data_IF_309404141829
#
_entry.id   IF_309404141829
#
_cell.length_a   1.000
_cell.length_b   1.000
_cell.length_c   1.000
_cell.angle_alpha   90.00
_cell.angle_beta   90.00
_cell.angle_gamma   90.00
#
_symmetry.space_group_name_H-M   'P 1'
#
loop_
_entity.id
_entity.type
_entity.pdbx_description
1 polymer ?
#
# COMPACT_ATOMS: atom_id res chain seq x y z
N UNK A 1 39.16 -0.24 62.52
CA UNK A 1 39.84 -0.12 61.38
C UNK A 1 39.79 -1.90 60.94
N UNK A 2 38.42 -1.91 59.18
CA UNK A 2 38.11 -3.34 59.52
C UNK A 2 38.75 -3.46 58.01
N UNK A 3 39.34 -3.62 57.41
CA UNK A 3 40.08 -3.97 56.13
C UNK A 3 39.18 -5.18 55.51
N UNK A 4 38.19 -4.87 54.63
CA UNK A 4 37.31 -5.49 53.47
C UNK A 4 38.07 -5.77 52.31
N UNK A 5 39.06 -6.67 52.31
CA UNK A 5 39.86 -7.68 51.55
C UNK A 5 38.58 -8.07 50.48
N UNK A 6 38.95 -7.61 49.29
CA UNK A 6 37.92 -7.67 48.01
C UNK A 6 38.31 -9.14 48.19
N UNK A 7 37.25 -10.11 47.94
CA UNK A 7 37.67 -11.04 47.16
C UNK A 7 37.76 -11.18 45.85
N UNK A 8 37.48 -10.86 45.15
CA UNK A 8 37.53 -10.76 43.96
C UNK A 8 39.03 -10.79 42.85
N UNK A 9 39.84 -10.58 43.56
CA UNK A 9 41.51 -10.49 42.71
C UNK A 9 42.14 -11.96 42.91
N UNK A 10 41.07 -12.98 43.02
CA UNK A 10 42.11 -14.92 43.09
C UNK A 10 42.39 -14.69 41.44
N UNK A 11 43.57 -14.49 40.87
CA UNK A 11 43.56 -14.42 39.91
C UNK A 11 44.16 -15.96 39.83
N UNK A 12 43.83 -16.73 38.55
CA UNK A 12 44.13 -17.63 38.13
C UNK A 12 45.26 -18.53 38.67
N UNK A 13 45.50 -19.23 39.70
CA UNK A 13 46.66 -20.06 39.99
C UNK A 13 47.13 -20.82 38.80
N UNK A 14 48.62 -20.36 38.16
CA UNK A 14 49.45 -20.92 37.07
C UNK A 14 49.63 -22.51 37.38
N UNK A 15 49.97 -23.59 36.43
CA UNK A 15 49.75 -24.92 36.71
C UNK A 15 51.01 -25.12 37.52
N UNK A 16 52.33 -24.64 37.07
CA UNK A 16 53.55 -24.53 38.39
C UNK A 16 52.85 -24.06 39.94
N UNK A 17 52.25 -23.25 40.26
CA UNK A 17 52.03 -22.97 41.49
C UNK A 17 50.75 -23.61 41.77
N UNK A 18 49.70 -24.35 41.28
CA UNK A 18 49.23 -25.78 41.77
C UNK A 18 49.91 -26.79 42.34
N UNK A 19 50.79 -27.22 41.55
CA UNK A 19 51.63 -28.20 41.65
C UNK A 19 52.63 -28.36 42.93
N UNK A 20 52.79 -26.73 43.42
CA UNK A 20 53.21 -26.41 44.45
C UNK A 20 52.86 -26.57 45.56
N UNK A 21 51.29 -26.33 45.24
CA UNK A 21 50.57 -26.08 46.45
C UNK A 21 49.65 -27.43 46.85
N UNK A 22 49.35 -28.72 45.64
CA UNK A 22 48.99 -29.61 45.71
C UNK A 22 49.69 -30.49 45.59
N UNK A 23 50.94 -30.85 44.92
CA UNK A 23 51.91 -31.77 44.67
C UNK A 23 51.15 -32.93 43.85
N UNK A 24 50.18 -31.95 42.87
CA UNK A 24 49.84 -33.10 41.90
C UNK A 24 50.16 -32.89 40.22
N UNK A 25 50.49 -33.65 39.58
CA UNK A 25 51.04 -33.43 38.27
C UNK A 25 50.70 -32.73 37.25
N UNK A 26 51.31 -32.18 36.31
CA UNK A 26 50.87 -30.83 35.21
C UNK A 26 49.74 -30.56 34.87
N UNK A 27 48.89 -32.47 34.53
CA UNK A 27 48.05 -32.26 33.71
C UNK A 27 46.53 -32.20 34.89
N UNK A 28 46.74 -32.68 35.86
CA UNK A 28 45.99 -32.01 37.33
C UNK A 28 45.64 -30.54 37.08
N UNK A 29 47.02 -29.63 37.00
CA UNK A 29 47.15 -28.18 37.01
C UNK A 29 45.91 -28.00 35.93
N UNK A 30 46.45 -28.21 34.64
CA UNK A 30 45.87 -27.90 33.68
C UNK A 30 44.42 -28.03 33.77
N UNK A 31 43.35 -29.04 34.10
CA UNK A 31 42.50 -29.53 34.21
C UNK A 31 41.82 -28.30 35.29
N UNK A 32 42.39 -27.89 36.63
CA UNK A 32 42.18 -26.65 37.35
C UNK A 32 42.12 -25.46 36.67
N UNK A 33 42.80 -25.34 35.42
CA UNK A 33 42.95 -24.61 34.90
C UNK A 33 41.88 -23.75 34.11
N UNK A 34 41.15 -24.91 33.56
CA UNK A 34 40.08 -24.74 32.35
C UNK A 34 38.42 -24.98 33.39
N UNK A 35 38.42 -25.40 34.46
CA UNK A 35 37.34 -24.68 35.32
C UNK A 35 36.90 -23.48 35.29
N UNK A 36 36.35 -22.56 34.29
CA UNK A 36 35.66 -22.02 34.51
C UNK A 36 35.08 -21.63 35.86
N UNK A 37 34.98 -20.46 36.62
CA UNK A 37 34.24 -20.52 37.95
C UNK A 37 32.97 -20.32 37.68
N UNK A 38 31.71 -20.63 38.46
CA UNK A 38 30.57 -20.99 38.85
C UNK A 38 30.10 -19.66 37.88
N UNK A 39 30.87 -18.32 38.46
CA UNK A 39 30.59 -16.80 38.60
C UNK A 39 30.93 -16.25 37.02
N UNK A 40 32.28 -16.45 36.96
CA UNK A 40 32.33 -16.28 35.66
C UNK A 40 31.39 -16.73 34.30
N UNK A 41 31.28 -18.19 34.75
CA UNK A 41 29.42 -18.82 33.66
C UNK A 41 28.74 -18.10 33.91
N UNK A 42 28.00 -18.10 34.77
CA UNK A 42 26.64 -17.49 34.89
C UNK A 42 26.99 -16.09 34.74
N UNK A 43 28.24 -14.68 35.08
CA UNK A 43 28.07 -13.97 34.32
C UNK A 43 28.17 -13.48 32.51
N UNK A 44 28.98 -14.56 32.03
CA UNK A 44 29.24 -14.28 30.57
C UNK A 44 27.60 -15.12 29.77
N UNK A 45 27.04 -16.24 30.56
CA UNK A 45 26.01 -16.32 29.75
C UNK A 45 24.85 -15.44 29.95
N UNK A 46 24.45 -15.05 31.05
CA UNK A 46 23.74 -13.73 31.14
C UNK A 46 24.02 -12.37 30.27
N UNK A 47 25.26 -12.05 30.27
CA UNK A 47 25.90 -10.86 28.78
C UNK A 47 25.60 -11.92 27.79
N UNK A 48 25.27 -13.03 27.21
CA UNK A 48 25.07 -13.12 25.96
C UNK A 48 24.37 -13.36 25.80
N UNK A 49 22.78 -13.70 27.08
CA UNK A 49 21.48 -13.44 26.63
C UNK A 49 20.70 -12.44 26.52
N UNK A 50 21.39 -11.62 27.57
CA UNK A 50 21.14 -9.87 26.98
C UNK A 50 21.43 -9.36 25.64
N UNK A 51 22.69 -9.77 25.52
CA UNK A 51 23.19 -9.52 23.70
C UNK A 51 22.33 -9.81 22.97
N UNK A 52 22.04 -11.08 23.27
CA UNK A 52 20.73 -11.68 21.71
C UNK A 52 19.65 -10.61 21.92
N UNK A 53 19.27 -10.78 23.38
CA UNK A 53 17.85 -10.38 23.31
C UNK A 53 17.63 -8.67 23.02
N UNK A 54 18.77 -7.96 23.13
CA UNK A 54 18.92 -6.86 22.62
C UNK A 54 18.42 -6.51 21.33
N UNK A 55 19.81 -7.18 20.23
CA UNK A 55 20.20 -7.34 18.89
C UNK A 55 18.86 -8.01 18.50
N UNK A 56 18.38 -8.86 18.62
CA UNK A 56 17.01 -9.07 18.47
C UNK A 56 16.28 -8.13 18.34
N UNK A 57 15.93 -7.46 19.53
CA UNK A 57 14.26 -6.30 19.95
C UNK A 57 14.66 -5.39 18.81
N UNK A 58 16.31 -4.64 18.85
CA UNK A 58 16.47 -3.83 17.83
C UNK A 58 16.31 -4.11 16.30
N UNK A 59 17.08 -5.27 15.88
CA UNK A 59 17.01 -5.61 14.86
C UNK A 59 15.21 -5.96 14.52
N UNK A 60 14.38 -5.96 14.95
CA UNK A 60 12.58 -6.27 15.19
C UNK A 60 12.39 -5.36 15.48
N UNK A 61 12.48 -3.95 15.59
CA UNK A 61 12.18 -2.28 15.63
C UNK A 61 12.62 -1.96 14.42
N UNK A 62 13.80 -2.10 14.13
CA UNK A 62 14.46 -1.32 12.59
C UNK A 62 13.75 -2.01 11.67
N UNK A 63 13.65 -3.62 11.49
CA UNK A 63 12.37 -4.33 10.58
C UNK A 63 11.24 -3.63 10.44
N UNK A 64 10.52 -3.23 11.71
CA UNK A 64 8.99 -2.76 11.64
C UNK A 64 9.40 -1.18 11.38
N UNK A 65 10.02 -0.39 11.66
CA UNK A 65 10.03 0.88 11.11
C UNK A 65 10.81 0.95 9.73
N UNK A 66 10.79 0.10 8.89
CA UNK A 66 11.56 0.15 7.79
C UNK A 66 10.56 -0.37 6.40
N UNK A 67 9.81 0.45 6.18
CA UNK A 67 8.65 -0.68 4.96
C UNK A 67 9.51 -0.99 4.17
N UNK A 68 8.56 -2.48 3.99
CA UNK A 68 9.21 -3.35 2.91
C UNK A 68 8.37 -2.79 1.52
N UNK A 69 9.42 -1.92 1.00
CA UNK A 69 8.40 -1.22 -0.81
C UNK A 69 8.53 -2.31 -1.51
N UNK A 70 7.79 -3.29 -1.10
CA UNK A 70 6.57 -4.27 -2.04
C UNK A 70 5.60 -3.68 -2.37
N UNK A 71 5.36 -2.70 -3.53
CA UNK A 71 4.51 -2.72 -4.34
C UNK A 71 3.38 -1.88 -3.76
N UNK A 72 3.40 -0.97 -2.56
CA UNK A 72 2.82 0.01 -1.96
C UNK A 72 2.09 1.07 -2.52
N UNK A 73 1.15 1.81 -1.87
CA UNK A 73 0.42 2.71 -2.75
C UNK A 73 1.75 3.81 -2.56
N UNK A 74 1.58 5.04 -3.72
CA UNK A 74 3.26 5.63 -4.46
C UNK A 74 4.11 4.72 -4.94
N UNK A 75 3.69 3.87 -5.99
CA UNK A 75 4.25 3.28 -6.83
C UNK A 75 3.63 2.46 -7.50
N UNK A 76 4.20 1.95 -8.82
CA UNK A 76 3.28 1.48 -9.91
C UNK A 76 2.65 0.14 -9.14
N UNK A 77 1.94 -0.29 -9.57
CA UNK A 77 1.26 -1.61 -9.07
C UNK A 77 0.58 -2.23 -10.03
N UNK A 78 0.72 -3.48 -10.43
CA UNK A 78 0.17 -4.32 -11.03
C UNK A 78 -1.01 -4.92 -10.68
N UNK A 79 -2.17 -4.85 -10.80
CA UNK A 79 -3.59 -5.00 -10.67
C UNK A 79 -4.05 -6.09 -11.64
N UNK A 80 -3.30 -7.04 -12.21
CA UNK A 80 -3.21 -8.45 -12.66
C UNK A 80 -3.99 -8.34 -14.33
N UNK A 81 -4.56 -8.89 -14.79
CA UNK A 81 -4.44 -8.92 -16.75
C UNK A 81 -5.69 -8.33 -16.89
N UNK A 82 -5.45 -7.83 -18.05
CA UNK A 82 -6.72 -7.13 -18.99
C UNK A 82 -7.97 -7.93 -19.20
N UNK A 83 -7.89 -9.12 -19.20
CA UNK A 83 -8.68 -10.36 -19.09
C UNK A 83 -9.72 -10.44 -17.64
N UNK A 84 -9.21 -9.82 -16.62
CA UNK A 84 -9.77 -10.07 -15.29
C UNK A 84 -10.70 -9.27 -15.32
N UNK A 85 -10.47 -8.17 -16.05
CA UNK A 85 -11.27 -7.02 -16.13
C UNK A 85 -12.08 -6.13 -17.01
N UNK A 86 -13.08 -7.06 -17.65
CA UNK A 86 -14.35 -7.22 -18.58
C UNK A 86 -14.72 -5.57 -18.95
N UNK A 87 -14.65 -4.99 -20.14
CA UNK A 87 -15.23 -3.91 -20.15
C UNK A 87 -17.23 -3.68 -20.25
N UNK A 88 -17.53 -2.56 -19.46
CA UNK A 88 -18.89 -2.86 -19.81
C UNK A 88 -19.72 -1.73 -20.32
N UNK A 89 -20.59 -2.05 -20.56
CA UNK A 89 -21.90 -0.58 -21.07
C UNK A 89 -22.36 -0.06 -19.68
N UNK A 90 -22.41 1.56 -19.79
CA UNK A 90 -23.09 1.99 -18.27
C UNK A 90 -24.73 1.00 -17.90
N UNK A 91 -25.28 0.76 -18.92
CA UNK A 91 -26.78 -0.51 -18.69
C UNK A 91 -25.98 -1.58 -18.29
N UNK A 92 -25.07 -2.11 -18.79
CA UNK A 92 -24.97 -3.19 -17.94
C UNK A 92 -23.48 -2.85 -16.83
N UNK A 93 -23.56 -2.36 -16.26
CA UNK A 93 -23.13 -2.20 -14.97
C UNK A 93 -24.11 -2.18 -13.54
N UNK A 94 -25.41 -1.81 -13.87
CA UNK A 94 -26.70 -1.73 -13.25
C UNK A 94 -26.72 -3.18 -12.90
N UNK A 95 -26.42 -3.71 -14.19
CA UNK A 95 -27.35 -5.15 -14.04
C UNK A 95 -26.40 -6.16 -13.54
N UNK A 96 -25.34 -5.95 -13.80
CA UNK A 96 -23.91 -7.16 -13.53
C UNK A 96 -22.71 -6.58 -12.82
N UNK A 97 -22.55 -5.53 -12.49
CA UNK A 97 -21.31 -4.92 -11.33
C UNK A 97 -20.18 -5.22 -12.30
N UNK A 98 -19.93 -4.97 -13.57
CA UNK A 98 -18.93 -4.99 -14.50
C UNK A 98 -18.92 -3.55 -15.04
N UNK A 99 -17.21 -3.76 -15.33
CA UNK A 99 -16.84 -2.68 -16.07
C UNK A 99 -16.12 -1.45 -14.70
N UNK A 100 -16.55 -1.57 -13.58
CA UNK A 100 -16.56 -1.09 -12.27
C UNK A 100 -15.49 -1.62 -11.11
N UNK A 101 -14.23 -1.49 -11.41
CA UNK A 101 -13.59 -2.66 -9.95
C UNK A 101 -12.29 -2.10 -9.12
N UNK A 102 -12.89 -2.21 -7.89
CA UNK A 102 -12.00 -1.96 -6.91
C UNK A 102 -10.86 -2.40 -6.81
N UNK A 103 -9.76 -1.64 -6.80
CA UNK A 103 -8.39 -2.24 -6.86
C UNK A 103 -7.87 -1.67 -4.94
N UNK A 104 -7.95 -2.92 -3.84
CA UNK A 104 -7.07 -2.25 -2.62
C UNK A 104 -6.05 -1.43 -2.78
N UNK A 105 -5.67 -2.18 -2.92
CA UNK A 105 -3.52 -1.85 -3.12
C UNK A 105 -3.22 -0.64 -3.79
N UNK A 106 -4.58 -0.43 -4.77
CA UNK A 106 -4.04 1.09 -5.28
C UNK A 106 -4.83 2.03 -5.16
N UNK A 107 -5.83 1.52 -4.33
CA UNK A 107 -6.60 2.69 -3.26
C UNK A 107 -8.08 3.45 -4.20
N UNK A 108 -8.18 2.70 -5.40
CA UNK A 108 -8.45 2.99 -6.51
C UNK A 108 -9.24 2.14 -7.33
N UNK A 109 -10.58 2.76 -8.41
CA UNK A 109 -11.22 2.28 -8.69
C UNK A 109 -10.85 2.15 -10.51
N UNK A 110 -10.75 0.85 -11.29
CA UNK A 110 -10.30 1.35 -12.19
C UNK A 110 -11.89 0.90 -13.11
N UNK A 111 -11.93 1.68 -14.40
CA UNK A 111 -13.11 1.37 -14.99
C UNK A 111 -12.44 1.62 -16.46
N UNK A 112 -13.16 0.49 -17.04
CA UNK A 112 -13.15 0.10 -18.27
C UNK A 112 -14.34 -0.12 -19.11
N UNK A 113 -14.60 0.32 -19.60
CA UNK A 113 -15.79 1.14 -20.52
C UNK A 113 -15.95 0.87 -22.20
N UNK A 114 -16.45 -0.07 -22.29
CA UNK A 114 -16.56 -0.42 -23.93
C UNK A 114 -16.93 0.43 -24.62
N UNK A 115 -16.05 0.15 -26.61
CA UNK A 115 -16.20 0.84 -27.41
C UNK A 115 -17.75 1.12 -27.56
N UNK A 116 -18.35 2.42 -27.21
CA UNK A 116 -19.65 2.71 -28.16
C UNK A 116 -20.02 4.12 -28.21
N UNK A 117 -20.32 3.39 -29.77
CA UNK A 117 -20.36 4.62 -30.92
C UNK A 117 -21.58 5.37 -30.31
N UNK A 118 -22.60 4.58 -29.81
CA UNK A 118 -23.54 5.07 -29.21
C UNK A 118 -23.74 6.75 -28.13
N UNK A 119 -22.67 6.25 -27.02
CA UNK A 119 -22.51 7.14 -26.22
C UNK A 119 -22.18 8.90 -27.35
N UNK A 120 -21.63 8.57 -27.79
CA UNK A 120 -20.90 9.46 -29.18
C UNK A 120 -22.17 10.06 -29.77
N UNK A 121 -22.80 11.13 -29.21
CA UNK A 121 -23.74 11.91 -30.00
C UNK A 121 -23.43 12.61 -31.38
N UNK A 122 -24.45 12.18 -31.97
CA UNK A 122 -23.90 11.90 -33.11
C UNK A 122 -23.18 13.24 -34.21
N UNK A 123 -21.95 12.84 -34.21
CA UNK A 123 -20.62 13.41 -34.95
C UNK A 123 -19.82 14.56 -34.33
N UNK A 124 -19.80 14.14 -32.70
CA UNK A 124 -18.89 14.72 -32.23
C UNK A 124 -17.98 13.56 -31.57
N UNK A 125 -16.48 13.56 -31.87
CA UNK A 125 -15.61 12.73 -31.61
C UNK A 125 -14.90 13.19 -30.27
N UNK A 126 -16.27 12.64 -29.15
CA UNK A 126 -15.55 13.15 -27.83
C UNK A 126 -14.32 13.41 -27.25
N UNK A 127 -13.70 12.43 -27.81
CA UNK A 127 -12.09 11.96 -27.29
C UNK A 127 -11.27 13.08 -27.54
N UNK A 128 -11.37 14.24 -29.17
CA UNK A 128 -11.00 15.28 -29.25
C UNK A 128 -11.00 16.67 -28.84
N UNK A 129 -12.94 16.56 -28.07
CA UNK A 129 -13.04 17.66 -27.36
C UNK A 129 -12.64 18.09 -26.30
N UNK A 130 -13.04 16.61 -25.91
CA UNK A 130 -12.32 16.38 -24.12
C UNK A 130 -10.98 15.65 -24.53
N UNK A 131 -9.75 16.15 -23.89
CA UNK A 131 -8.54 16.06 -23.36
C UNK A 131 -9.15 15.26 -21.86
N UNK A 132 -9.43 13.98 -21.96
CA UNK A 132 -9.59 13.10 -20.74
C UNK A 132 -8.25 12.92 -20.56
N UNK A 133 -7.69 13.78 -20.01
CA UNK A 133 -6.41 13.38 -19.41
C UNK A 133 -6.32 12.13 -18.60
N UNK A 134 -5.51 11.20 -18.73
CA UNK A 134 -5.13 10.23 -18.23
C UNK A 134 -6.21 8.89 -17.76
N UNK A 135 -7.15 8.97 -19.19
CA UNK A 135 -7.76 7.96 -20.20
C UNK A 135 -7.13 7.30 -20.82
N UNK A 136 -6.69 5.86 -20.91
CA UNK A 136 -6.01 4.79 -21.73
C UNK A 136 -7.16 4.44 -22.80
N UNK A 137 -6.60 4.67 -24.32
CA UNK A 137 -7.69 3.82 -25.07
C UNK A 137 -6.44 2.27 -25.50
N UNK A 138 -7.09 1.16 -25.18
CA UNK A 138 -7.13 -0.26 -25.65
C UNK A 138 -7.84 0.04 -27.24
N UNK A 139 -6.61 -0.69 -28.18
CA UNK A 139 -7.08 -1.25 -29.34
C UNK A 139 -8.43 -1.73 -30.44
N UNK A 140 -9.23 -2.01 -28.89
CA UNK A 140 -10.67 -2.28 -29.49
C UNK A 140 -11.55 -1.13 -29.33
N UNK A 141 -11.05 0.20 -29.10
CA UNK A 141 -11.77 0.96 -28.84
C UNK A 141 -12.41 1.53 -27.30
N UNK A 142 -11.98 0.48 -26.44
CA UNK A 142 -12.34 0.47 -25.09
C UNK A 142 -11.70 1.34 -24.21
N UNK A 143 -12.15 2.01 -23.24
CA UNK A 143 -11.59 3.25 -22.52
C UNK A 143 -11.61 2.62 -21.09
N UNK A 144 -10.08 2.91 -20.57
CA UNK A 144 -9.61 2.60 -19.29
C UNK A 144 -9.44 3.67 -18.33
N UNK A 145 -9.91 3.85 -17.20
CA UNK A 145 -9.50 4.72 -16.16
C UNK A 145 -9.07 4.38 -14.70
N UNK A 146 -8.05 4.63 -14.05
CA UNK A 146 -7.93 4.39 -12.56
C UNK A 146 -8.21 5.78 -11.89
N UNK A 147 -9.59 5.52 -11.34
CA UNK A 147 -10.03 6.76 -10.38
C UNK A 147 -9.51 6.40 -8.92
N UNK A 148 -8.98 7.62 -8.30
CA UNK A 148 -8.39 7.60 -6.92
C UNK A 148 -9.74 7.33 -5.77
N UNK A 149 -9.82 6.71 -5.24
CA UNK A 149 -11.26 6.50 -4.30
C UNK A 149 -11.34 7.68 -3.24
N UNK A 150 -10.31 8.65 -3.31
CA UNK A 150 -10.51 9.81 -2.62
C UNK A 150 -11.32 11.54 -3.21
N UNK A 151 -12.64 11.81 -2.12
CA UNK A 151 -12.82 12.79 -2.41
C UNK A 151 -12.41 14.04 -2.26
N UNK A 152 -12.31 14.59 -4.06
CA UNK A 152 -11.64 15.84 -3.85
C UNK A 152 -12.40 17.41 -2.69
N UNK A 153 -13.06 17.02 -2.27
CA UNK A 153 -13.81 18.23 -1.07
C UNK A 153 -12.71 18.17 -0.39
N UNK A 154 -13.01 16.72 0.74
CA UNK A 154 -12.37 17.28 1.95
C UNK A 154 -11.69 15.48 2.36
N UNK A 155 -10.89 14.55 1.49
CA UNK A 155 -10.81 13.60 1.22
C UNK A 155 -11.67 12.42 1.69
N UNK A 156 -12.63 12.17 2.18
CA UNK A 156 -13.46 10.95 2.47
C UNK A 156 -13.54 9.93 1.12
N UNK A 157 -13.64 8.91 1.60
CA UNK A 157 -13.95 7.45 0.62
C UNK A 157 -15.18 7.70 -0.17
N UNK A 158 -15.01 7.74 -1.31
CA UNK A 158 -15.96 7.73 -2.19
C UNK A 158 -16.55 6.42 -2.51
N UNK A 159 -17.54 5.86 -2.50
CA UNK A 159 -18.10 4.83 -3.16
C UNK A 159 -18.52 4.46 -4.16
N UNK A 160 -18.89 3.29 -4.85
CA UNK A 160 -19.27 3.67 -5.98
C UNK A 160 -21.05 2.94 -6.14
N UNK A 161 -21.35 3.38 -6.91
CA UNK A 161 -23.57 3.06 -6.56
C UNK A 161 -23.56 2.26 -7.88
N UNK A 162 -24.17 0.93 -7.49
CA UNK A 162 -24.36 0.15 -8.92
C UNK A 162 -25.63 0.80 -9.51
N UNK A 163 -26.96 1.16 -8.00
CA UNK A 163 -28.00 1.62 -8.22
C UNK A 163 -28.34 2.44 -9.37
N UNK A 164 -27.17 3.68 -9.58
CA UNK A 164 -27.64 4.85 -10.10
C UNK A 164 -26.16 5.06 -10.99
N UNK A 165 -25.07 4.03 -11.26
CA UNK A 165 -23.88 3.86 -12.29
C UNK A 165 -23.33 5.04 -11.73
N UNK A 166 -22.69 5.30 -10.58
CA UNK A 166 -22.30 6.53 -10.38
C UNK A 166 -21.26 6.93 -9.05
N UNK A 167 -20.57 7.22 -8.69
CA UNK A 167 -19.70 7.73 -6.98
C UNK A 167 -20.18 8.97 -6.38
N UNK A 168 -20.84 8.90 -5.33
CA UNK A 168 -21.45 9.57 -4.06
C UNK A 168 -20.18 9.55 -3.10
N UNK A 169 -19.91 10.63 -2.43
CA UNK A 169 -19.07 10.84 -1.61
C UNK A 169 -20.20 10.78 -0.02
N UNK A 170 -19.85 9.84 0.90
CA UNK A 170 -21.23 9.77 1.94
C UNK A 170 -20.86 11.29 3.06
N UNK A 171 -19.56 12.18 2.69
CA UNK A 171 -19.88 13.13 3.91
C UNK A 171 -20.20 14.06 3.60
N UNK A 172 -20.12 14.65 2.47
CA UNK A 172 -21.22 15.92 1.92
C UNK A 172 -21.93 15.59 0.63
N UNK A 173 -22.18 14.54 0.01
CA UNK A 173 -23.03 14.43 -1.09
C UNK A 173 -22.32 15.21 -2.62
N UNK A 174 -21.11 15.12 -2.80
CA UNK A 174 -20.16 14.98 -3.74
C UNK A 174 -20.61 14.22 -4.70
N UNK A 175 -21.13 14.36 -5.99
CA UNK A 175 -21.15 13.48 -6.69
C UNK A 175 -20.52 13.30 -8.30
N UNK A 176 -20.29 12.13 -8.47
CA UNK A 176 -19.53 11.75 -9.83
C UNK A 176 -19.95 10.97 -10.45
N UNK A 177 -19.67 10.91 -11.89
CA UNK A 177 -20.36 9.79 -13.13
C UNK A 177 -19.33 8.60 -12.96
N UNK A 178 -19.39 7.53 -13.76
CA UNK A 178 -18.72 6.57 -13.95
C UNK A 178 -17.25 6.82 -14.23
N UNK A 179 -17.34 8.08 -15.20
CA UNK A 179 -15.75 8.76 -15.85
C UNK A 179 -14.67 9.21 -14.03
N UNK A 180 -15.71 9.26 -13.12
CA UNK A 180 -15.03 10.42 -11.80
C UNK A 180 -15.55 11.69 -12.32
N UNK A 181 -16.10 12.15 -13.08
CA UNK A 181 -16.19 13.32 -13.80
C UNK A 181 -17.18 14.48 -12.70
N UNK A 182 -17.65 15.51 -12.44
CA UNK A 182 -18.46 15.87 -11.23
C UNK A 182 -19.51 16.14 -12.09
N UNK A 183 -20.36 16.19 -11.04
CA UNK A 183 -21.77 16.25 -11.49
C UNK A 183 -22.38 17.02 -10.64
N UNK A 184 -22.28 17.24 -9.28
CA UNK A 184 -23.28 18.24 -8.26
C UNK A 184 -22.72 17.92 -6.51
N UNK A 185 -22.55 18.83 -5.50
CA UNK A 185 -22.17 18.56 -4.58
C UNK A 185 -21.17 19.93 -4.32
N UNK A 186 -20.50 19.62 -3.11
CA UNK A 186 -19.34 20.74 -2.68
C UNK A 186 -18.00 20.40 -3.15
N UNK A 187 -17.46 19.92 -4.01
CA UNK A 187 -16.72 19.12 -4.57
C UNK A 187 -16.27 20.09 -5.60
N UNK A 188 -15.03 20.60 -5.38
CA UNK A 188 -14.37 21.39 -6.71
C UNK A 188 -14.16 21.28 -8.12
N UNK A 189 -14.14 19.94 -8.24
CA UNK A 189 -13.63 19.66 -9.49
C UNK A 189 -13.74 17.98 -9.34
N UNK A 190 -13.14 17.03 -10.83
CA UNK A 190 -13.68 15.86 -10.87
C UNK A 190 -12.67 15.11 -9.74
N UNK A 191 -13.07 13.36 -9.99
CA UNK A 191 -11.97 12.67 -8.83
C UNK A 191 -10.43 12.82 -9.56
N UNK A 192 -9.71 12.80 -8.50
CA UNK A 192 -8.18 12.68 -8.99
C UNK A 192 -7.86 11.13 -9.76
N UNK A 193 -7.08 11.19 -10.77
CA UNK A 193 -6.77 9.84 -11.69
C UNK A 193 -5.37 9.41 -11.41
N UNK A 194 -5.03 8.44 -11.62
CA UNK A 194 -3.87 7.63 -11.19
C UNK A 194 -3.44 7.55 -12.99
N UNK A 195 -2.37 7.81 -13.52
CA UNK A 195 -1.41 7.10 -14.71
C UNK A 195 -1.36 5.48 -14.55
N UNK A 196 -1.87 5.21 -15.77
CA UNK A 196 -1.76 3.64 -15.87
C UNK A 196 -1.13 3.31 -17.28
N UNK A 197 -1.15 2.07 -17.64
CA UNK A 197 -0.46 2.05 -18.92
C UNK A 197 -0.37 0.16 -18.88
N UNK A 198 -0.37 -0.28 -20.17
CA UNK A 198 -0.72 -1.59 -20.17
C UNK A 198 1.13 -2.26 -20.45
N UNK A 199 1.20 -3.43 -19.27
CA UNK A 199 3.00 -4.25 -19.64
C UNK A 199 2.57 -5.34 -20.38
N UNK A 200 2.85 -5.72 -21.40
CA UNK A 200 2.64 -7.34 -21.93
C UNK A 200 0.61 -8.06 -21.93
N UNK A 201 0.51 -7.25 -21.53
CA UNK A 201 -1.44 -7.77 -21.39
C UNK A 201 -1.68 -7.50 -20.08
N UNK A 202 -0.66 -7.31 -19.19
CA UNK A 202 -0.95 -7.07 -17.33
C UNK A 202 -1.11 -5.14 -17.18
N UNK A 203 -2.39 -4.67 -16.53
CA UNK A 203 -2.71 -3.43 -15.91
C UNK A 203 -1.70 -2.81 -15.11
N UNK A 204 -1.05 -2.01 -15.20
CA UNK A 204 -0.26 -1.39 -14.15
C UNK A 204 -0.76 0.05 -13.94
N UNK A 205 -1.66 0.31 -12.59
CA UNK A 205 -1.76 1.84 -12.17
C UNK A 205 -0.23 2.22 -11.43
N UNK A 206 -0.03 3.25 -11.55
CA UNK A 206 0.83 4.24 -10.91
C UNK A 206 0.35 4.84 -9.93
N UNK A 207 0.02 4.84 -9.01
CA UNK A 207 -0.04 5.31 -7.22
C UNK A 207 0.85 6.69 -6.74
N UNK A 208 1.78 6.51 -7.46
CA UNK A 208 2.86 7.49 -7.28
C UNK A 208 2.71 9.07 -8.00
N UNK A 209 1.81 8.59 -9.07
CA UNK A 209 1.48 10.10 -9.74
C UNK A 209 -0.15 10.38 -9.75
N UNK A 210 -0.26 11.13 -9.00
CA UNK A 210 -1.86 11.52 -9.03
C UNK A 210 -2.00 13.17 -9.78
N UNK A 211 -3.03 12.94 -10.68
CA UNK A 211 -3.00 13.73 -11.50
C UNK A 211 -4.58 13.98 -11.21
N UNK A 212 -4.16 15.71 -10.47
CA UNK A 212 -4.87 16.50 -9.91
C UNK A 212 -5.86 17.64 -10.68
N UNK A 213 -5.59 17.44 -12.21
CA UNK A 213 -5.75 18.78 -12.90
C UNK A 213 -7.03 18.37 -13.45
N UNK A 214 -8.34 16.90 -13.74
CA UNK A 214 -8.95 16.95 -14.01
C UNK A 214 -10.15 17.85 -14.00
N UNK A 215 -10.53 18.62 -14.87
CA UNK A 215 -11.28 19.95 -14.68
C UNK A 215 -12.85 19.56 -14.35
N UNK A 216 -13.51 20.63 -13.80
CA UNK A 216 -14.80 20.56 -13.68
C UNK A 216 -15.54 20.72 -14.97
N UNK A 217 -16.25 20.27 -15.43
CA UNK A 217 -16.99 20.05 -16.92
C UNK A 217 -17.75 20.94 -16.82
N UNK A 218 -17.88 21.93 -17.55
CA UNK A 218 -19.40 22.74 -18.00
C UNK A 218 -20.81 21.67 -17.70
N UNK A 219 -21.47 21.68 -16.68
CA UNK A 219 -23.11 21.09 -17.38
C UNK A 219 -23.45 20.66 -19.06
N UNK A 220 -22.86 21.60 -19.10
CA UNK A 220 -23.62 21.10 -21.29
C UNK A 220 -22.18 20.55 -21.76
N UNK A 221 -21.18 19.89 -21.47
CA UNK A 221 -20.45 19.25 -21.61
C UNK A 221 -19.94 17.67 -21.25
N UNK A 222 -20.67 17.30 -20.11
CA UNK A 222 -20.89 16.48 -19.29
C UNK A 222 -21.35 15.35 -20.31
N UNK A 223 -20.45 14.59 -20.39
CA UNK A 223 -20.73 13.60 -21.67
C UNK A 223 -21.34 11.97 -21.53
N UNK A 224 -21.22 11.83 -20.31
CA UNK A 224 -21.91 10.44 -19.89
C UNK A 224 -23.73 10.84 -19.51
N UNK A 225 -24.23 10.02 -19.96
CA UNK A 225 -25.84 9.97 -19.34
C UNK A 225 -25.73 10.32 -17.74
N UNK A 226 -26.57 11.30 -17.55
CA UNK A 226 -26.52 11.74 -16.12
C UNK A 226 -27.37 10.36 -15.70
N UNK A 227 -26.81 9.84 -14.72
CA UNK A 227 -27.32 8.98 -13.53
C UNK A 227 -29.36 8.62 -13.99
N UNK A 228 -29.21 7.49 -14.35
CA UNK A 228 -30.57 7.22 -14.79
C UNK A 228 -31.65 6.95 -13.67
N UNK A 229 -31.07 7.39 -12.42
CA UNK A 229 -31.53 7.35 -10.87
C UNK A 229 -31.24 7.98 -10.04
N UNK A 230 -32.24 8.91 -9.87
CA UNK A 230 -31.75 10.32 -8.48
C UNK A 230 -31.07 9.23 -7.64
N UNK A 231 -29.63 9.65 -7.54
CA UNK A 231 -28.90 8.73 -6.86
C UNK A 231 -29.16 9.40 -4.99
N UNK A 232 -30.24 10.40 -4.87
CA UNK A 232 -30.25 11.46 -3.75
C UNK A 232 -31.05 10.86 -2.73
N UNK A 233 -31.41 9.61 -2.62
CA UNK A 233 -31.74 8.36 -1.91
C UNK A 233 -31.11 7.51 -1.39
N UNK A 234 -30.82 7.96 -0.41
CA UNK A 234 -29.42 7.11 0.36
C UNK A 234 -28.32 7.38 0.89
N UNK A 235 -28.70 8.68 1.97
CA UNK A 235 -27.56 8.98 3.07
C UNK A 235 -27.76 8.04 4.21
#
# INVERSE_FOLDING_TARGET
>A
MSSNGSHDDMQPITPQQYEILHGGGAEAAEIAHQRLSRRRFLRRSMLAVWGISTTAAVAGALYFMYPTSGGDFGSAQNVGKKTDFPAARPEEMILNEKGVFYIPAARSYLVHLANNAQYLLAGQNLQDQFQLENVVKDGDGSTWVALYQRCVHLGCTVPFRNDCVSFKCPCHGSHYNVNGEFLDGPAPRSLDRFDMNFNGGEVVINTGTINSNVQHPDATTQLLPKPTKDCSAGG
#
